data_IF_559546749627
#
_entry.id   IF_559546749627
#
_cell.length_a   1.000
_cell.length_b   1.000
_cell.length_c   1.000
_cell.angle_alpha   90.00
_cell.angle_beta   90.00
_cell.angle_gamma   90.00
#
_symmetry.space_group_name_H-M   'P 1'
#
loop_
_entity.id
_entity.type
_entity.pdbx_description
1 polymer ?
#
# COMPACT_ATOMS: atom_id res chain seq x y z
N UNK A 1 -39.98 -9.45 1.26
CA UNK A 1 -38.10 -9.00 1.79
C UNK A 1 -37.73 -9.15 0.35
N UNK A 2 -37.34 -7.98 -0.19
CA UNK A 2 -36.40 -8.24 -1.10
C UNK A 2 -35.10 -8.50 -1.18
N UNK A 3 -34.50 -9.44 -1.20
CA UNK A 3 -33.42 -9.84 -1.18
C UNK A 3 -32.26 -8.95 -2.17
N UNK A 4 -31.48 -7.75 -2.18
CA UNK A 4 -30.99 -6.74 -2.93
C UNK A 4 -29.48 -7.75 -3.08
N UNK A 5 -29.15 -8.27 -3.83
CA UNK A 5 -28.28 -8.76 -4.42
C UNK A 5 -27.50 -7.39 -4.38
N UNK A 6 -26.00 -7.75 -3.73
CA UNK A 6 -24.86 -6.60 -3.85
C UNK A 6 -24.48 -6.65 -5.90
N UNK A 7 -24.51 -5.10 -5.89
CA UNK A 7 -24.18 -4.59 -7.18
C UNK A 7 -23.10 -5.24 -7.50
N UNK A 8 -22.66 -5.92 -8.89
CA UNK A 8 -21.16 -6.25 -8.98
C UNK A 8 -20.14 -5.96 -8.85
N UNK A 9 -20.50 -4.45 -8.88
CA UNK A 9 -19.53 -3.26 -8.84
C UNK A 9 -19.09 -3.32 -7.41
N UNK A 10 -19.82 -3.34 -5.98
CA UNK A 10 -19.70 -2.95 -5.35
C UNK A 10 -18.43 -4.81 -4.61
N UNK A 11 -18.56 -5.48 -4.80
CA UNK A 11 -17.53 -6.76 -4.97
C UNK A 11 -16.16 -6.73 -5.58
N UNK A 12 -16.42 -6.17 -6.26
CA UNK A 12 -15.34 -5.97 -7.32
C UNK A 12 -14.10 -4.66 -6.44
N UNK A 13 -15.02 -3.65 -5.81
CA UNK A 13 -14.18 -2.52 -5.00
C UNK A 13 -13.94 -3.33 -3.63
N UNK A 14 -14.54 -4.11 -2.93
CA UNK A 14 -14.16 -4.91 -1.56
C UNK A 14 -12.87 -6.08 -1.66
N UNK A 15 -12.94 -6.87 -3.12
CA UNK A 15 -11.47 -7.32 -3.45
C UNK A 15 -10.76 -6.59 -3.72
N UNK A 16 -10.51 -5.18 -4.37
CA UNK A 16 -9.17 -4.50 -4.61
C UNK A 16 -9.09 -4.13 -3.35
N UNK A 17 -9.73 -3.75 -2.50
CA UNK A 17 -9.81 -3.29 -1.26
C UNK A 17 -9.12 -4.39 -0.06
N UNK A 18 -8.82 -6.04 -0.49
CA UNK A 18 -8.46 -7.17 0.35
C UNK A 18 -7.09 -6.58 -0.02
N UNK A 19 -7.00 -6.91 -1.61
CA UNK A 19 -5.92 -7.12 -2.05
C UNK A 19 -4.68 -6.09 -1.61
N UNK A 20 -5.07 -4.79 -1.64
CA UNK A 20 -4.48 -3.84 -1.64
C UNK A 20 -3.82 -4.04 0.29
N UNK A 21 -4.87 -4.25 1.33
CA UNK A 21 -4.39 -4.67 2.88
C UNK A 21 -3.91 -5.99 2.84
N UNK A 22 -3.69 -7.21 2.01
CA UNK A 22 -2.63 -8.36 1.82
C UNK A 22 -1.21 -7.62 1.43
N UNK A 23 -1.18 -6.83 0.56
CA UNK A 23 -0.14 -6.07 -0.44
C UNK A 23 0.77 -5.36 0.77
N UNK A 24 -0.34 -4.32 1.81
CA UNK A 24 0.36 -3.50 2.53
C UNK A 24 0.84 -4.27 3.79
N UNK A 25 0.21 -5.58 4.11
CA UNK A 25 0.80 -6.33 5.17
C UNK A 25 1.95 -7.37 5.09
N UNK A 26 2.29 -7.52 3.84
CA UNK A 26 3.48 -8.06 2.88
C UNK A 26 4.62 -7.10 3.09
N UNK A 27 4.06 -5.66 2.76
CA UNK A 27 5.39 -5.07 2.26
C UNK A 27 5.57 -4.69 4.09
N UNK A 28 4.58 -4.36 5.11
CA UNK A 28 5.13 -3.98 6.53
C UNK A 28 5.92 -5.63 6.97
N UNK A 29 5.81 -6.80 6.59
CA UNK A 29 6.67 -8.00 7.24
C UNK A 29 8.08 -8.00 6.27
N UNK A 30 8.28 -7.28 5.17
CA UNK A 30 9.33 -7.47 4.63
C UNK A 30 10.09 -6.13 4.65
N UNK A 31 9.72 -5.00 4.75
CA UNK A 31 10.34 -3.66 4.64
C UNK A 31 10.41 -3.17 5.98
N UNK A 32 9.12 -3.72 7.30
CA UNK A 32 8.89 -3.47 8.88
C UNK A 32 9.06 -2.00 8.47
N UNK A 33 10.30 -1.25 8.97
CA UNK A 33 10.30 0.55 9.83
C UNK A 33 10.34 1.17 8.22
N UNK A 34 11.01 0.57 6.82
CA UNK A 34 11.15 0.96 5.75
C UNK A 34 9.95 0.93 4.60
N UNK A 35 8.97 0.34 4.99
CA UNK A 35 8.23 -0.16 4.02
C UNK A 35 7.36 1.19 3.27
N UNK A 36 7.13 2.32 4.53
CA UNK A 36 7.01 3.34 3.28
C UNK A 36 7.55 3.88 2.52
N UNK A 37 9.04 4.19 3.10
CA UNK A 37 10.19 4.42 1.88
C UNK A 37 10.42 3.59 0.68
N UNK A 38 10.04 2.33 1.07
CA UNK A 38 9.84 1.52 0.14
C UNK A 38 8.91 1.17 -1.32
N UNK A 39 7.45 1.88 -0.46
CA UNK A 39 6.65 1.99 -1.51
C UNK A 39 6.58 3.36 -2.13
N UNK A 40 7.14 3.87 -1.50
CA UNK A 40 7.68 5.82 -2.23
C UNK A 40 8.48 5.44 -3.17
N UNK A 41 9.76 4.60 -2.84
CA UNK A 41 10.61 4.21 -4.01
C UNK A 41 10.19 3.69 -5.31
N UNK A 42 9.79 2.96 -4.56
CA UNK A 42 8.37 1.75 -6.26
C UNK A 42 7.48 2.56 -6.57
N UNK A 43 6.60 3.53 -6.33
CA UNK A 43 6.09 4.27 -7.12
C UNK A 43 7.05 5.17 -7.59
N UNK A 44 8.30 5.80 -7.46
CA UNK A 44 8.91 6.58 -8.22
C UNK A 44 9.84 5.62 -9.58
N UNK A 45 9.96 4.46 -9.34
CA UNK A 45 10.59 3.33 -10.02
C UNK A 45 9.21 3.54 -11.36
N UNK A 46 8.39 3.05 -11.02
CA UNK A 46 6.90 2.51 -11.82
C UNK A 46 6.65 4.12 -12.49
N UNK A 47 6.60 5.67 -11.94
CA UNK A 47 6.84 7.09 -13.04
C UNK A 47 7.64 6.66 -13.61
N UNK A 48 9.24 6.78 -13.25
CA UNK A 48 10.20 6.80 -14.57
C UNK A 48 9.92 5.58 -15.67
N UNK A 49 9.26 4.88 -15.33
CA UNK A 49 8.94 3.18 -16.31
C UNK A 49 7.96 3.67 -17.22
N UNK A 50 7.02 4.77 -16.56
CA UNK A 50 5.87 4.73 -17.63
C UNK A 50 5.02 3.52 -17.15
N UNK A 51 4.98 3.06 -15.82
CA UNK A 51 4.10 1.89 -15.84
C UNK A 51 3.03 2.85 -14.71
N UNK A 52 1.93 3.11 -15.56
CA UNK A 52 0.94 3.94 -14.55
C UNK A 52 -0.03 3.87 -13.68
N UNK A 53 0.11 2.28 -13.94
CA UNK A 53 -0.97 1.25 -13.07
C UNK A 53 -0.14 1.10 -11.38
N UNK A 54 1.19 0.78 -11.74
CA UNK A 54 2.02 0.15 -10.61
C UNK A 54 2.36 1.63 -10.02
N UNK A 55 2.32 2.87 -10.67
CA UNK A 55 2.37 4.20 -10.12
C UNK A 55 0.97 4.39 -9.26
N UNK A 56 0.09 3.93 -9.32
CA UNK A 56 -0.81 4.69 -8.55
C UNK A 56 -1.53 3.62 -7.84
N UNK A 57 -1.22 2.57 -7.35
CA UNK A 57 -0.86 1.20 -6.68
C UNK A 57 0.09 1.44 -5.12
N UNK A 58 1.40 2.03 -6.22
CA UNK A 58 2.43 1.70 -4.71
C UNK A 58 2.12 3.33 -3.95
N UNK A 59 1.88 4.24 -4.67
CA UNK A 59 1.23 5.68 -4.00
C UNK A 59 -0.06 5.67 -3.00
N UNK A 60 -1.37 4.31 -3.37
CA UNK A 60 -2.22 3.88 -2.46
C UNK A 60 -1.69 3.20 -1.60
N UNK A 61 -0.27 2.52 -1.82
CA UNK A 61 0.25 1.68 -0.54
C UNK A 61 1.01 2.83 0.33
N UNK A 62 1.20 3.51 -0.18
CA UNK A 62 2.31 4.53 0.33
C UNK A 62 1.46 5.65 1.61
N UNK A 63 0.24 6.04 1.11
CA UNK A 63 -0.74 6.67 1.41
C UNK A 63 -1.40 5.84 3.00
N UNK A 64 -1.69 4.75 2.46
CA UNK A 64 -2.52 4.02 3.92
C UNK A 64 -1.43 3.09 4.37
N UNK A 65 -0.02 3.40 4.71
CA UNK A 65 1.04 2.35 5.13
C UNK A 65 1.15 3.95 6.25
N UNK A 66 1.16 3.43 7.82
CA UNK A 66 1.29 4.48 8.71
C UNK A 66 3.20 4.17 9.11
N UNK A 67 3.68 5.31 9.40
CA UNK A 67 4.94 5.18 9.88
C UNK A 67 4.72 4.55 11.10
N UNK A 68 5.60 3.57 11.21
CA UNK A 68 5.55 2.49 12.29
C UNK A 68 6.35 3.30 13.68
N UNK A 69 5.59 3.81 14.86
CA UNK A 69 5.99 4.41 15.13
C UNK A 69 6.82 3.62 16.91
N UNK A 70 6.47 2.34 17.12
CA UNK A 70 7.09 1.82 17.50
C UNK A 70 8.65 1.39 18.02
N UNK A 71 9.20 1.28 19.19
CA UNK A 71 10.33 1.13 19.38
C UNK A 71 11.57 0.10 18.97
N UNK A 72 12.13 1.13 17.30
CA UNK A 72 13.07 -0.30 16.62
C UNK A 72 13.17 0.51 15.06
N UNK A 73 12.38 1.54 15.16
CA UNK A 73 12.21 2.05 13.60
C UNK A 73 13.08 3.51 13.67
N UNK A 74 13.37 4.11 14.70
CA UNK A 74 14.40 5.13 14.93
C UNK A 74 15.42 5.64 13.94
N UNK A 75 15.44 5.72 12.69
CA UNK A 75 16.45 6.24 12.09
C UNK A 75 17.17 7.50 12.83
N UNK A 76 18.55 6.48 12.88
CA UNK A 76 19.65 7.08 13.73
C UNK A 76 20.17 8.22 12.94
N UNK A 77 19.97 9.70 13.08
CA UNK A 77 20.11 11.06 12.13
C UNK A 77 21.75 10.49 12.31
N UNK A 78 22.17 10.59 10.87
CA UNK A 78 23.29 10.59 11.05
C UNK A 78 23.64 12.17 11.29
N UNK A 79 24.46 12.18 12.48
CA UNK A 79 25.25 13.55 12.81
C UNK A 79 26.46 13.89 11.55
#
# INVERSE_FOLDING_TARGET
MSKKTPDPSDKAVVEEERAVAAAVDLAMKVYRCDAKTAAAHRALEAWMEKREGEFTFWLYVFHTVKPHSGPGCAHANPA
#
